data_IF_416268749008
#
_entry.id   IF_416268749008
#
_cell.length_a   1.000
_cell.length_b   1.000
_cell.length_c   1.000
_cell.angle_alpha   90.00
_cell.angle_beta   90.00
_cell.angle_gamma   90.00
#
_symmetry.space_group_name_H-M   'P 1'
#
loop_
_entity.id
_entity.type
_entity.pdbx_description
1 polymer ?
#
# COMPACT_ATOMS: atom_id res chain seq x y z
N UNK A 1 14.89 7.03 16.30
CA UNK A 1 13.89 5.98 16.81
C UNK A 1 13.92 4.72 15.09
N UNK A 2 13.76 4.01 15.20
CA UNK A 2 13.87 2.83 13.89
C UNK A 2 12.11 1.75 13.84
N UNK A 3 11.53 3.08 13.93
CA UNK A 3 9.74 2.90 13.91
C UNK A 3 8.71 2.05 13.09
N UNK A 4 9.15 2.14 11.80
CA UNK A 4 8.35 1.88 10.40
C UNK A 4 7.64 2.70 9.73
N UNK A 5 6.93 1.41 8.92
CA UNK A 5 5.88 2.29 8.35
C UNK A 5 3.94 2.62 9.03
N UNK A 6 3.76 3.41 8.56
CA UNK A 6 2.17 3.93 9.17
C UNK A 6 1.83 4.54 7.32
N UNK A 7 0.33 3.94 7.26
CA UNK A 7 -0.57 4.10 5.81
C UNK A 7 -2.13 3.91 6.59
N UNK A 8 -2.70 5.34 6.17
CA UNK A 8 -4.15 5.58 6.42
C UNK A 8 -4.99 5.62 4.97
N UNK A 9 -6.23 5.42 5.27
CA UNK A 9 -7.42 5.42 3.85
C UNK A 9 -8.76 5.72 4.57
N UNK A 10 -9.31 5.70 3.39
CA UNK A 10 -10.98 5.86 3.82
C UNK A 10 -11.47 4.94 4.20
N UNK A 11 -10.55 3.75 3.64
CA UNK A 11 -11.01 2.38 3.56
C UNK A 11 -9.55 1.42 3.92
N UNK A 12 -10.28 0.64 4.79
CA UNK A 12 -9.31 -0.41 5.15
C UNK A 12 -8.35 -1.01 4.04
N UNK A 13 -8.94 -1.10 2.92
CA UNK A 13 -8.13 -1.42 1.64
C UNK A 13 -7.41 -0.89 0.96
N UNK A 14 -8.06 0.51 1.27
CA UNK A 14 -6.98 1.60 0.73
C UNK A 14 -5.45 1.60 1.19
N UNK A 15 -5.87 1.85 2.78
CA UNK A 15 -4.51 1.80 3.70
C UNK A 15 -3.49 0.68 3.62
N UNK A 16 -4.27 -0.55 3.63
CA UNK A 16 -3.33 -2.32 2.69
C UNK A 16 -2.69 -1.53 2.07
N UNK A 17 -3.45 -1.32 1.24
CA UNK A 17 -2.01 -1.46 -0.70
C UNK A 17 -1.62 0.17 -0.51
N UNK A 18 -2.08 1.00 0.19
CA UNK A 18 -0.42 1.75 0.26
C UNK A 18 0.42 1.36 1.74
N UNK A 19 0.06 0.67 2.14
CA UNK A 19 1.41 -0.37 3.34
C UNK A 19 2.47 -1.00 2.18
N UNK A 20 1.63 -2.06 1.61
CA UNK A 20 2.62 -2.82 0.77
C UNK A 20 2.83 -1.99 -0.51
N UNK A 21 2.66 -0.91 -0.68
CA UNK A 21 3.21 -0.18 -2.33
C UNK A 21 4.12 0.73 -1.65
N UNK A 22 3.96 1.46 -0.06
CA UNK A 22 5.30 1.87 0.77
C UNK A 22 6.25 0.98 1.29
N UNK A 23 5.94 -0.27 1.40
CA UNK A 23 7.50 -1.22 1.77
C UNK A 23 7.73 -1.81 0.75
N UNK A 24 7.18 -1.65 -0.76
CA UNK A 24 8.39 -2.37 -1.92
C UNK A 24 8.47 -1.40 -2.45
N UNK A 25 8.01 0.10 -2.37
CA UNK A 25 8.71 1.55 -2.38
C UNK A 25 10.01 1.69 -1.90
N UNK A 26 10.06 1.33 -0.08
CA UNK A 26 11.33 1.46 0.51
C UNK A 26 12.32 0.46 -0.01
N UNK A 27 11.93 -0.66 -0.59
CA UNK A 27 12.88 -2.29 -0.75
C UNK A 27 13.51 -1.48 -2.27
N UNK A 28 12.62 -1.13 -3.29
CA UNK A 28 13.44 -0.46 -4.38
C UNK A 28 14.09 0.48 -4.12
N UNK A 29 13.98 1.73 -3.72
CA UNK A 29 14.95 2.69 -3.14
C UNK A 29 16.17 1.70 -2.67
N UNK A 30 16.10 1.11 -1.47
CA UNK A 30 17.25 0.17 -1.26
C UNK A 30 18.70 -0.60 -2.12
N UNK A 31 17.13 -1.18 -2.94
CA UNK A 31 17.81 -2.37 -3.79
C UNK A 31 18.66 -1.06 -4.90
N UNK A 32 18.31 -0.23 -5.27
CA UNK A 32 19.08 1.14 -6.60
C UNK A 32 19.81 1.38 -5.78
N UNK A 33 19.96 2.59 -4.24
CA UNK A 33 21.32 2.86 -4.20
C UNK A 33 22.46 1.66 -3.78
N UNK A 34 22.13 0.05 -3.16
CA UNK A 34 22.83 -0.76 -3.43
C UNK A 34 23.71 -0.82 -4.52
N UNK A 35 22.94 -0.78 -5.74
CA UNK A 35 23.37 -0.67 -7.29
C UNK A 35 24.46 0.00 -7.41
N UNK A 36 23.61 1.05 -7.35
CA UNK A 36 24.38 2.35 -7.74
C UNK A 36 25.87 2.26 -7.17
N UNK A 37 25.97 2.50 -5.82
CA UNK A 37 27.45 2.51 -4.42
C UNK A 37 28.35 1.04 -5.27
N UNK A 38 27.71 -0.16 -5.66
CA UNK A 38 28.34 -1.05 -6.49
C UNK A 38 29.03 -0.62 -8.16
N UNK A 39 28.45 0.56 -8.78
CA UNK A 39 28.89 0.32 -10.02
C UNK A 39 28.63 1.93 -9.91
N UNK A 40 29.96 2.56 -10.27
CA UNK A 40 29.79 4.70 -10.24
C UNK A 40 29.13 4.99 -11.68
N UNK A 41 29.56 4.03 -12.39
CA UNK A 41 28.48 4.08 -14.33
C UNK A 41 27.10 3.93 -14.34
N UNK A 42 26.18 3.57 -13.01
CA UNK A 42 25.08 2.96 -13.21
C UNK A 42 24.81 4.72 -12.47
N UNK A 43 23.46 5.27 -13.09
CA UNK A 43 22.94 6.58 -12.52
C UNK A 43 21.31 6.37 -12.20
N UNK A 44 20.88 6.45 -10.90
CA UNK A 44 19.45 6.34 -10.81
C UNK A 44 18.57 7.63 -11.23
N UNK A 45 17.82 7.16 -11.83
CA UNK A 45 16.58 7.94 -12.56
C UNK A 45 15.76 8.97 -11.20
N UNK A 46 15.73 9.82 -11.45
CA UNK A 46 14.51 10.91 -10.53
C UNK A 46 13.12 11.03 -10.99
N UNK A 47 11.75 10.36 -11.09
CA UNK A 47 10.99 11.22 -11.73
C UNK A 47 10.73 12.68 -11.79
N UNK A 48 10.16 13.58 -12.29
CA UNK A 48 10.54 15.07 -12.51
C UNK A 48 9.48 15.25 -11.38
N UNK A 49 8.98 16.08 -10.99
CA UNK A 49 7.76 16.19 -9.93
C UNK A 49 6.44 17.16 -10.45
N UNK A 50 6.75 17.18 -11.51
CA UNK A 50 5.60 17.33 -12.86
C UNK A 50 4.81 16.00 -12.90
N UNK A 51 5.54 14.89 -13.47
CA UNK A 51 5.27 13.62 -13.95
C UNK A 51 4.88 12.98 -12.88
N UNK A 52 5.49 13.01 -11.27
CA UNK A 52 4.71 12.36 -10.07
C UNK A 52 3.57 13.34 -9.58
N UNK A 53 3.53 14.30 -10.00
CA UNK A 53 2.26 14.94 -9.41
C UNK A 53 1.03 14.81 -10.42
N UNK A 54 1.21 14.68 -11.39
CA UNK A 54 0.33 14.05 -12.57
C UNK A 54 -0.02 12.41 -12.02
N UNK A 55 0.96 11.73 -12.25
CA UNK A 55 0.58 10.55 -10.84
C UNK A 55 -0.09 10.31 -9.76
N UNK A 56 0.41 11.11 -8.90
CA UNK A 56 -0.33 11.34 -7.83
C UNK A 56 -2.12 11.67 -8.14
N UNK A 57 -1.86 12.45 -8.83
CA UNK A 57 -3.56 13.03 -9.07
C UNK A 57 -4.25 12.13 -9.61
N UNK A 58 -3.57 10.93 -10.59
CA UNK A 58 -4.52 9.95 -10.91
C UNK A 58 -4.95 8.81 -10.31
N UNK A 59 -2.99 8.09 -9.75
CA UNK A 59 -3.73 7.36 -9.42
C UNK A 59 -3.99 6.68 -7.48
N UNK A 60 -3.65 8.35 -6.99
CA UNK A 60 -3.97 8.50 -5.49
C UNK A 60 -5.39 8.40 -5.15
N UNK A 61 -6.28 8.22 -6.34
CA UNK A 61 -7.59 8.64 -5.78
C UNK A 61 -7.99 7.45 -5.30
N UNK A 62 -9.29 7.60 -4.04
CA UNK A 62 -9.31 7.13 -3.64
C UNK A 62 -9.94 5.44 -3.52
N UNK A 63 -11.22 5.72 -4.84
CA UNK A 63 -11.80 4.63 -5.56
C UNK A 63 -10.62 3.56 -6.71
N UNK A 64 -9.55 4.68 -6.84
CA UNK A 64 -8.49 3.52 -7.46
C UNK A 64 -8.06 2.93 -6.46
N UNK A 65 -7.56 3.78 -5.24
CA UNK A 65 -6.48 2.75 -4.52
C UNK A 65 -7.87 1.68 -3.93
N UNK A 66 -8.89 1.67 -3.59
CA UNK A 66 -9.43 0.87 -3.14
C UNK A 66 -9.38 -0.20 -4.40
N UNK A 67 -9.26 0.18 -5.48
CA UNK A 67 -9.50 -0.91 -6.84
C UNK A 67 -8.36 -1.61 -6.91
N UNK A 68 -7.61 -0.55 -6.62
CA UNK A 68 -5.40 -1.58 -6.79
C UNK A 68 -5.42 -2.64 -5.53
N UNK A 69 -6.44 -1.97 -4.41
CA UNK A 69 -6.41 -3.81 -3.41
C UNK A 69 -6.27 -4.76 -3.83
N UNK A 70 -7.96 -4.86 -5.22
CA UNK A 70 -8.90 -5.90 -4.91
C UNK A 70 -8.35 -7.31 -5.89
N UNK A 71 -7.33 -6.77 -6.32
CA UNK A 71 -6.23 -8.15 -6.91
C UNK A 71 -5.39 -8.98 -5.91
N UNK A 72 -4.88 -8.24 -5.02
CA UNK A 72 -4.10 -8.85 -3.89
C UNK A 72 -5.05 -10.28 -2.90
N UNK A 73 -6.44 -9.39 -2.53
CA UNK A 73 -7.47 -9.66 -1.34
C UNK A 73 -8.22 -10.80 -2.41
N UNK A 74 -8.63 -10.82 -3.64
CA UNK A 74 -9.05 -11.64 -4.61
C UNK A 74 -8.27 -13.23 -4.30
N UNK A 75 -6.52 -12.72 -4.50
CA UNK A 75 -5.80 -14.19 -4.28
C UNK A 75 -6.01 -14.62 -3.03
N UNK A 76 -5.80 -14.10 -2.24
CA UNK A 76 -5.91 -14.18 -1.04
C UNK A 76 -7.12 -15.06 -0.37
N UNK A 77 -8.05 -14.45 -0.59
CA UNK A 77 -9.28 -15.51 -0.79
C UNK A 77 -9.51 -16.10 -1.14
N UNK A 78 -9.14 -16.54 -2.48
CA UNK A 78 -9.07 -17.77 -3.26
C UNK A 78 -7.66 -18.70 -2.68
N UNK A 79 -6.76 -18.18 -2.24
CA UNK A 79 -5.68 -19.35 -2.01
C UNK A 79 -5.42 -19.51 -0.46
N UNK A 80 -6.43 -18.87 0.51
CA UNK A 80 -6.19 -19.26 1.99
C UNK A 80 -7.61 -19.85 2.30
N UNK A 81 -8.34 -19.25 1.60
CA UNK A 81 -10.13 -19.37 1.85
C UNK A 81 -10.89 -18.43 2.32
N UNK A 82 -11.91 -17.48 2.33
CA UNK A 82 -12.64 -16.53 2.70
C UNK A 82 -13.24 -17.14 4.13
N UNK A 83 -13.13 -18.30 4.24
CA UNK A 83 -13.23 -18.20 6.35
C UNK A 83 -12.08 -18.11 6.40
N UNK A 84 -10.54 -18.35 6.63
CA UNK A 84 -9.52 -17.76 6.83
C UNK A 84 -9.46 -16.58 7.20
N UNK A 85 -9.49 -15.69 6.38
CA UNK A 85 -9.39 -13.93 6.13
C UNK A 85 -10.77 -13.76 7.18
N UNK A 86 -12.03 -14.01 7.60
CA UNK A 86 -13.03 -14.24 8.84
C UNK A 86 -12.62 -14.47 9.84
N UNK A 87 -12.14 -15.20 9.69
CA UNK A 87 -11.53 -15.64 11.41
C UNK A 87 -11.17 -14.19 12.05
N UNK A 88 -11.45 -13.63 13.15
CA UNK A 88 -11.15 -12.76 14.14
C UNK A 88 -12.31 -11.86 14.57
N UNK A 89 -12.62 -11.60 13.16
CA UNK A 89 -14.15 -10.72 12.93
C UNK A 89 -15.52 -11.30 13.70
N UNK A 90 -15.71 -12.78 13.69
CA UNK A 90 -17.08 -13.01 14.64
C UNK A 90 -17.39 -12.66 15.80
N UNK A 91 -16.41 -11.88 16.70
CA UNK A 91 -17.08 -11.31 17.47
C UNK A 91 -17.12 -9.91 17.34
N UNK A 92 -16.87 -9.32 16.83
CA UNK A 92 -16.53 -7.91 16.41
C UNK A 92 -18.33 -6.90 16.23
N UNK A 93 -18.64 -6.92 17.54
CA UNK A 93 -19.96 -5.47 17.25
C UNK A 93 -19.62 -4.36 16.32
N UNK A 94 -20.00 -4.21 15.70
CA UNK A 94 -20.19 -2.80 15.28
C UNK A 94 -21.16 -2.04 16.42
N UNK A 95 -20.03 -0.99 17.48
CA UNK A 95 -20.85 -0.39 18.13
C UNK A 95 -21.64 0.93 17.12
N UNK A 96 -22.99 0.37 17.29
CA UNK A 96 -24.03 1.76 16.34
C UNK A 96 -23.30 3.25 17.05
N UNK A 97 -22.26 3.89 16.69
CA UNK A 97 -22.38 4.65 17.17
C UNK A 97 -23.40 6.22 17.00
N UNK A 98 -23.65 6.43 18.31
CA UNK A 98 -23.84 7.75 18.55
C UNK A 98 -24.96 8.41 18.05
N UNK A 99 -26.45 8.33 18.31
CA UNK A 99 -27.40 9.36 18.25
C UNK A 99 -26.36 10.50 19.40
N UNK A 100 -26.05 11.38 18.20
CA UNK A 100 -26.05 12.87 18.71
C UNK A 100 -26.32 13.59 17.44
#
# INVERSE_FOLDING_TARGET
MNHGLLTVGHTVDEAGYMFGLLDRGCRIQLDVEAACAGNPGLKRNIISDEEAAYNMKMASEKHVLYREAQPDLDYIFETQGMEVVARGVDNMVIDEQGGN
#
